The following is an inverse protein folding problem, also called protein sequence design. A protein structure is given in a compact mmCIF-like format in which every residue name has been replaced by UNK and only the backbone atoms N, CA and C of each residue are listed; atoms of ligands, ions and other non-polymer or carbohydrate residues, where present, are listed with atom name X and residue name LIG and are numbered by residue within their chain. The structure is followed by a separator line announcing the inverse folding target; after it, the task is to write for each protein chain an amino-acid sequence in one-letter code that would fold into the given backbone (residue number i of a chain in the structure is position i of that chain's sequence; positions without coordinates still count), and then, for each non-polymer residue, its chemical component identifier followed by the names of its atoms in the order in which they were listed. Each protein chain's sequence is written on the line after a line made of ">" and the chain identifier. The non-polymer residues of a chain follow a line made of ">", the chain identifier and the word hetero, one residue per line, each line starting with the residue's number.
data_IF_659903745792
#
_entry.id   IF_659903745792
#
_cell.length_a   1.000
_cell.length_b   1.000
_cell.length_c   1.000
_cell.angle_alpha   90.00
_cell.angle_beta   90.00
_cell.angle_gamma   90.00
#
_symmetry.space_group_name_H-M   'P 1'
#
loop_
_entity.id
_entity.type
_entity.pdbx_description
1 polymer ?
#
# COMPACT_ATOMS: atom_id res chain seq x y z
N UNK A 1 1.87 73.76 34.35
CA UNK A 1 2.86 72.42 34.02
C UNK A 1 1.88 71.52 34.17
N UNK A 2 1.51 70.81 32.89
CA UNK A 2 0.52 69.57 32.66
C UNK A 2 1.56 68.94 31.89
N UNK A 3 1.45 67.33 32.41
CA UNK A 3 2.33 66.04 31.67
C UNK A 3 1.75 65.81 30.80
N UNK A 4 2.53 65.70 29.34
CA UNK A 4 2.18 64.84 28.27
C UNK A 4 1.92 63.34 28.66
N UNK A 5 0.30 62.86 28.58
CA UNK A 5 -0.07 61.65 29.03
C UNK A 5 0.77 60.40 27.67
N UNK A 6 0.68 59.86 28.01
CA UNK A 6 2.19 58.55 27.74
C UNK A 6 1.22 57.16 27.23
N UNK A 7 0.17 57.58 26.21
CA UNK A 7 -0.98 56.94 26.03
C UNK A 7 -0.38 55.96 24.77
N UNK A 8 0.23 56.89 23.63
CA UNK A 8 0.51 56.67 22.51
C UNK A 8 1.05 56.05 22.48
N UNK A 9 2.00 54.80 22.96
CA UNK A 9 3.24 53.71 22.88
C UNK A 9 2.64 52.40 22.93
N UNK A 10 1.32 52.59 24.21
CA UNK A 10 0.99 50.88 24.45
C UNK A 10 0.06 49.83 23.58
N UNK A 11 -0.66 50.90 22.55
CA UNK A 11 -1.56 50.45 21.67
C UNK A 11 -1.02 49.09 20.33
N UNK A 12 0.12 49.51 20.18
CA UNK A 12 0.49 48.46 18.90
C UNK A 12 1.00 47.46 19.25
N UNK A 13 1.49 47.12 20.25
CA UNK A 13 1.97 45.72 21.64
C UNK A 13 0.71 45.18 21.69
N UNK A 14 -0.46 45.72 22.50
CA UNK A 14 -1.36 45.01 22.87
C UNK A 14 -2.52 44.29 21.44
N UNK A 15 -2.49 45.64 20.56
CA UNK A 15 -3.21 45.05 19.08
C UNK A 15 -2.36 43.79 18.55
N UNK A 16 -0.93 43.76 18.23
CA UNK A 16 -0.48 42.47 18.02
C UNK A 16 -0.58 41.07 19.30
N UNK A 17 -0.79 41.14 20.36
CA UNK A 17 -0.76 40.29 21.22
C UNK A 17 -2.26 39.84 21.21
N UNK A 18 -3.04 40.28 21.30
CA UNK A 18 -4.73 39.94 20.34
C UNK A 18 -4.56 39.40 18.93
N UNK A 19 -3.91 40.18 18.11
CA UNK A 19 -3.83 39.15 16.80
C UNK A 19 -3.32 38.29 16.57
N UNK A 20 -2.27 37.80 17.66
CA UNK A 20 -1.26 36.44 17.87
C UNK A 20 -2.25 35.59 18.63
N UNK A 21 -2.96 36.10 19.64
CA UNK A 21 -4.12 35.12 20.10
C UNK A 21 -5.26 34.51 19.46
N UNK A 22 -5.36 35.40 18.61
CA UNK A 22 -6.39 35.02 18.01
C UNK A 22 -5.92 34.13 16.51
N UNK A 23 -4.44 34.22 16.12
CA UNK A 23 -4.11 33.40 15.14
C UNK A 23 -4.07 32.22 15.62
N UNK A 24 -3.29 32.24 17.21
CA UNK A 24 -3.25 30.54 17.84
C UNK A 24 -4.35 29.92 17.67
N UNK A 25 -5.75 30.48 18.16
CA UNK A 25 -7.07 30.39 18.20
C UNK A 25 -7.33 29.70 17.58
N UNK A 26 -7.06 30.06 15.99
CA UNK A 26 -7.98 29.51 14.33
C UNK A 26 -6.87 28.19 14.44
N UNK A 27 -5.35 28.82 14.57
CA UNK A 27 -4.51 27.35 14.29
C UNK A 27 -5.25 25.77 15.62
N UNK A 28 -5.24 26.29 16.08
CA UNK A 28 -5.45 25.50 17.06
C UNK A 28 -6.91 24.52 17.16
N UNK A 29 -8.26 25.87 16.56
CA UNK A 29 -9.17 24.89 16.36
C UNK A 29 -9.04 24.26 14.80
N UNK A 30 -8.37 24.57 13.97
CA UNK A 30 -7.68 23.89 12.62
C UNK A 30 -7.42 22.73 13.07
N UNK A 31 -6.26 22.37 13.84
CA UNK A 31 -5.53 21.40 14.13
C UNK A 31 -6.44 20.25 14.65
N UNK A 32 -7.47 20.79 15.98
CA UNK A 32 -8.34 20.28 16.39
C UNK A 32 -9.57 19.53 15.50
N UNK A 33 -9.78 20.19 14.24
CA UNK A 33 -10.56 20.06 13.14
C UNK A 33 -10.36 18.60 12.60
N UNK A 34 -8.92 18.65 12.21
CA UNK A 34 -7.86 17.63 11.47
C UNK A 34 -8.09 16.46 12.28
N UNK A 35 -7.58 16.61 13.58
CA UNK A 35 -7.28 15.82 14.45
C UNK A 35 -8.73 14.85 14.63
N UNK A 36 -9.53 15.75 14.85
CA UNK A 36 -11.09 14.74 14.65
C UNK A 36 -11.15 14.15 13.60
N UNK A 37 -11.46 14.89 12.17
CA UNK A 37 -11.39 14.39 10.52
C UNK A 37 -10.62 13.63 10.59
N UNK A 38 -9.41 13.23 11.08
CA UNK A 38 -8.60 11.91 10.69
C UNK A 38 -9.35 10.57 11.48
N UNK A 39 -9.35 11.22 12.96
CA UNK A 39 -9.97 9.77 14.26
C UNK A 39 -10.75 9.33 13.84
N UNK A 40 -12.37 10.18 13.19
CA UNK A 40 -13.38 9.92 12.43
C UNK A 40 -13.19 9.28 11.51
N UNK A 41 -12.30 9.76 10.44
CA UNK A 41 -12.02 9.02 9.02
C UNK A 41 -11.35 7.31 9.62
N UNK A 42 -10.44 7.34 10.22
CA UNK A 42 -10.08 6.34 10.72
C UNK A 42 -11.12 5.61 11.87
N UNK A 43 -12.08 5.69 12.33
CA UNK A 43 -12.85 4.97 13.19
C UNK A 43 -14.20 4.65 12.07
N UNK A 44 -14.91 4.95 10.84
CA UNK A 44 -15.34 4.95 9.64
C UNK A 44 -14.38 3.78 8.69
N UNK A 45 -13.09 3.90 9.20
CA UNK A 45 -12.53 2.57 8.51
C UNK A 45 -12.09 1.93 9.20
N UNK A 46 -12.82 1.17 10.53
CA UNK A 46 -12.54 0.47 11.05
C UNK A 46 -13.09 -0.97 9.70
N UNK A 47 -11.96 -1.22 9.00
CA UNK A 47 -11.93 -2.24 7.99
C UNK A 47 -13.25 -3.21 7.97
N UNK A 48 -13.54 -4.32 7.22
CA UNK A 48 -14.11 -5.12 7.75
C UNK A 48 -13.28 -6.27 8.40
N UNK A 49 -13.80 -6.94 9.51
CA UNK A 49 -13.24 -7.90 10.26
C UNK A 49 -12.08 -8.53 9.40
N UNK A 50 -10.92 -8.47 9.95
CA UNK A 50 -9.76 -9.48 9.02
C UNK A 50 -10.36 -10.55 9.21
N UNK A 51 -10.15 -10.73 7.71
CA UNK A 51 -10.93 -12.29 7.12
C UNK A 51 -10.04 -13.69 8.01
N UNK A 52 -10.43 -14.67 8.18
CA UNK A 52 -9.80 -15.54 9.12
C UNK A 52 -8.72 -15.88 7.82
N UNK A 53 -7.61 -15.93 8.71
CA UNK A 53 -5.99 -16.54 8.33
C UNK A 53 -6.26 -17.59 7.79
N UNK A 54 -5.68 -18.29 6.68
CA UNK A 54 -6.01 -19.13 5.85
C UNK A 54 -4.66 -20.09 6.24
N UNK A 55 -5.39 -22.14 5.98
CA UNK A 55 -4.57 -23.04 6.04
C UNK A 55 -3.24 -22.81 5.19
N UNK A 56 -2.04 -22.82 5.91
CA UNK A 56 -0.77 -22.90 4.73
C UNK A 56 -0.99 -23.80 2.92
N UNK A 57 -1.80 -24.70 3.26
CA UNK A 57 -1.79 -25.50 2.31
C UNK A 57 -2.87 -24.65 0.74
N UNK A 58 -4.03 -24.34 1.25
CA UNK A 58 -4.88 -23.25 0.88
C UNK A 58 -4.22 -21.74 0.24
N UNK A 59 -2.92 -21.37 1.33
CA UNK A 59 -2.28 -20.48 0.83
C UNK A 59 -1.37 -20.32 -0.37
N UNK A 60 -0.54 -21.58 -0.94
CA UNK A 60 0.10 -22.20 -1.72
C UNK A 60 -0.46 -22.15 -2.91
N UNK A 61 -1.88 -22.81 -3.02
CA UNK A 61 -2.96 -22.65 -3.91
C UNK A 61 -3.15 -20.99 -4.61
N UNK A 62 -3.42 -20.21 -3.21
CA UNK A 62 -3.63 -18.74 -4.06
C UNK A 62 -2.49 -18.44 -4.37
N UNK A 63 -1.24 -18.64 -4.26
CA UNK A 63 0.36 -18.00 -4.74
C UNK A 63 0.72 -18.18 -5.66
N UNK A 64 0.31 -19.44 -6.10
CA UNK A 64 0.31 -20.31 -7.16
C UNK A 64 -1.09 -20.12 -8.37
N UNK A 65 -2.19 -19.70 -8.24
CA UNK A 65 -3.15 -18.99 -8.91
C UNK A 65 -2.55 -17.30 -9.37
N UNK A 66 -2.16 -16.71 -8.62
CA UNK A 66 -1.90 -15.17 -8.49
C UNK A 66 -0.25 -15.02 -9.71
N UNK A 67 0.40 -16.22 -8.96
CA UNK A 67 1.39 -16.23 -9.96
C UNK A 67 1.05 -17.26 -11.35
N UNK A 68 0.34 -17.76 -11.71
CA UNK A 68 -0.14 -18.13 -12.75
C UNK A 68 -0.90 -17.10 -14.03
N UNK A 69 -1.89 -15.99 -13.28
CA UNK A 69 -2.63 -15.51 -13.57
C UNK A 69 -1.65 -13.95 -13.93
N UNK A 70 -0.80 -13.57 -13.12
CA UNK A 70 0.67 -12.86 -13.56
C UNK A 70 1.49 -13.45 -14.57
N UNK A 71 1.93 -14.38 -14.79
CA UNK A 71 2.18 -15.13 -15.94
C UNK A 71 1.58 -15.29 -17.43
N UNK A 72 0.05 -15.42 -17.16
CA UNK A 72 -0.47 -15.27 -18.40
C UNK A 72 -0.64 -13.35 -19.15
N UNK A 73 -0.86 -12.78 -17.89
CA UNK A 73 -0.86 -11.45 -18.36
C UNK A 73 0.26 -10.95 -18.87
N UNK A 74 1.54 -11.13 -18.23
CA UNK A 74 2.83 -10.83 -19.65
C UNK A 74 3.28 -11.90 -20.71
N UNK A 75 2.60 -13.15 -20.66
CA UNK A 75 2.77 -13.61 -21.78
C UNK A 75 1.38 -13.15 -23.20
N UNK A 76 0.60 -12.40 -22.51
CA UNK A 76 -0.62 -11.37 -23.42
C UNK A 76 0.34 -10.26 -24.41
N UNK A 77 1.16 -9.54 -23.40
CA UNK A 77 1.47 -8.29 -24.25
C UNK A 77 2.58 -8.44 -25.24
N UNK A 78 2.83 -9.54 -25.72
CA UNK A 78 3.52 -9.67 -27.53
C UNK A 78 2.38 -9.83 -28.02
N UNK A 79 1.78 -10.28 -27.54
CA UNK A 79 0.27 -10.54 -28.94
C UNK A 79 -0.66 -9.01 -28.41
N UNK A 80 -0.26 -8.63 -28.24
CA UNK A 80 -1.15 -7.25 -28.16
C UNK A 80 -1.37 -6.38 -29.47
N UNK A 81 -2.24 -5.68 -29.92
CA UNK A 81 -2.47 -5.59 -31.49
C UNK A 81 -1.49 -4.16 -31.54
N UNK A 82 -1.46 -3.17 -30.26
CA UNK A 82 -0.59 -1.73 -29.97
C UNK A 82 -0.20 -1.91 -28.63
N UNK A 83 0.37 -0.87 -28.26
CA UNK A 83 1.28 -0.25 -26.49
C UNK A 83 -0.41 0.43 -26.11
N UNK A 84 -0.86 1.05 -27.07
CA UNK A 84 -2.44 2.12 -26.24
C UNK A 84 -3.69 1.07 -25.70
N UNK A 85 -3.44 -0.16 -26.59
CA UNK A 85 -4.63 -0.89 -26.54
C UNK A 85 -4.38 -1.93 -24.89
N UNK A 86 -3.08 -2.06 -25.07
CA UNK A 86 -2.51 -2.78 -24.15
C UNK A 86 -2.17 -1.96 -22.72
N UNK A 87 -2.02 -1.01 -22.82
CA UNK A 87 -2.32 0.10 -21.77
C UNK A 87 -3.63 0.06 -20.81
N UNK A 88 -4.90 0.48 -21.99
CA UNK A 88 -6.11 0.44 -21.27
C UNK A 88 -6.15 -1.22 -20.68
N UNK A 89 -6.08 -1.98 -21.04
CA UNK A 89 -6.50 -3.31 -20.61
C UNK A 89 -5.28 -3.56 -19.20
N UNK A 90 -4.12 -3.14 -19.33
CA UNK A 90 -3.26 -3.15 -18.60
C UNK A 90 -3.62 -2.92 -17.16
N UNK A 91 -4.11 -1.84 -17.36
CA UNK A 91 -4.65 -0.40 -16.01
C UNK A 91 -5.39 -1.37 -15.11
N UNK A 92 -6.43 -1.25 -15.96
CA UNK A 92 -7.90 -2.37 -14.58
C UNK A 92 -7.48 -3.43 -14.17
N UNK A 93 -6.98 -4.39 -15.05
CA UNK A 93 -6.47 -5.89 -14.79
C UNK A 93 -5.19 -5.58 -13.41
N UNK A 94 -4.78 -4.70 -13.77
CA UNK A 94 -3.39 -4.68 -12.32
C UNK A 94 -3.76 -3.92 -11.21
N UNK A 95 -4.82 -3.49 -10.87
CA UNK A 95 -5.83 -2.84 -9.99
C UNK A 95 -6.79 -3.78 -9.23
N UNK A 96 -7.43 -4.78 -10.17
CA UNK A 96 -8.28 -6.07 -9.80
C UNK A 96 -7.20 -6.89 -9.30
N UNK A 97 -5.88 -7.56 -9.47
CA UNK A 97 -4.91 -7.99 -9.32
C UNK A 97 -4.64 -7.77 -8.07
N UNK A 98 -3.87 -6.42 -7.86
CA UNK A 98 -3.82 -6.01 -6.41
C UNK A 98 -4.22 -6.16 -5.12
N UNK A 99 -5.69 -6.21 -5.84
CA UNK A 99 -7.12 -6.48 -4.97
C UNK A 99 -7.01 -7.81 -4.28
N UNK A 100 -6.78 -9.00 -5.13
CA UNK A 100 -6.63 -10.16 -4.82
C UNK A 100 -5.57 -10.93 -4.32
N UNK A 101 -4.52 -9.77 -4.43
CA UNK A 101 -2.98 -9.67 -4.19
C UNK A 101 -2.95 -9.66 -2.68
N UNK A 102 -3.52 -8.55 -2.11
CA UNK A 102 -3.82 -7.86 -0.89
C UNK A 102 -4.46 -8.96 0.05
N UNK A 103 -5.45 -9.21 -0.43
CA UNK A 103 -6.61 -10.23 0.06
C UNK A 103 -5.42 -11.48 0.41
N UNK A 104 -5.09 -11.97 -0.50
CA UNK A 104 -4.18 -13.34 0.13
C UNK A 104 -3.48 -13.07 0.80
N UNK A 105 -2.68 -12.11 0.83
CA UNK A 105 -1.18 -11.16 1.85
C UNK A 105 -1.68 -11.25 3.27
N UNK A 106 -3.30 -10.38 3.76
CA UNK A 106 -3.92 -10.29 4.38
C UNK A 106 -4.02 -11.57 5.17
N UNK A 107 -4.44 -12.87 4.80
CA UNK A 107 -4.54 -13.96 4.86
C UNK A 107 -4.02 -15.17 5.51
N UNK A 108 -2.39 -14.62 4.29
CA UNK A 108 -0.84 -15.72 4.33
C UNK A 108 -0.51 -15.95 4.89
N UNK A 109 0.09 -13.98 5.63
CA UNK A 109 0.95 -13.98 6.30
C UNK A 109 0.54 -13.14 8.15
N UNK A 110 0.71 -14.09 8.91
CA UNK A 110 1.01 -15.52 8.93
C UNK A 110 -0.37 -16.66 8.81
N UNK A 111 0.32 -17.61 7.66
CA UNK A 111 -0.82 -18.53 7.80
C UNK A 111 -1.56 -19.53 9.20
N UNK A 112 -2.69 -20.18 9.13
CA UNK A 112 -3.25 -20.40 10.44
C UNK A 112 -2.47 -21.35 10.80
N UNK A 113 -1.82 -22.30 10.47
CA UNK A 113 -1.33 -23.55 10.59
C UNK A 113 -0.11 -24.21 10.33
N UNK A 114 0.80 -22.83 9.86
CA UNK A 114 1.86 -23.23 9.25
C UNK A 114 3.33 -23.18 10.69
N UNK A 115 4.34 -23.22 10.44
CA UNK A 115 5.91 -23.10 10.91
C UNK A 115 6.46 -21.85 10.82
N UNK A 116 7.34 -20.94 12.28
CA UNK A 116 7.38 -20.23 11.94
C UNK A 116 8.48 -20.60 10.32
N UNK A 117 9.21 -20.98 9.81
CA UNK A 117 9.61 -21.36 8.43
C UNK A 117 8.96 -20.79 7.49
N UNK A 118 7.62 -22.09 7.47
CA UNK A 118 6.75 -21.69 6.05
C UNK A 118 6.20 -20.51 5.96
N UNK A 119 5.56 -20.00 7.23
CA UNK A 119 4.92 -18.42 7.39
C UNK A 119 6.14 -17.29 6.53
N UNK A 120 7.58 -17.84 6.95
CA UNK A 120 8.69 -16.37 6.33
C UNK A 120 8.56 -17.34 4.59
N UNK A 121 8.69 -18.47 4.04
CA UNK A 121 8.79 -18.93 2.59
C UNK A 121 7.36 -17.94 2.21
N UNK A 122 6.55 -17.96 2.48
CA UNK A 122 4.97 -18.00 2.19
C UNK A 122 5.29 -16.58 2.48
N UNK A 123 5.66 -15.65 2.82
CA UNK A 123 6.25 -14.01 3.16
C UNK A 123 7.10 -13.86 1.85
N UNK A 124 8.28 -14.12 1.84
CA UNK A 124 9.27 -14.47 0.54
C UNK A 124 8.11 -14.34 -1.31
N UNK A 125 7.57 -15.27 -1.05
CA UNK A 125 6.96 -15.72 -2.15
C UNK A 125 5.93 -14.51 -2.57
N UNK A 126 5.12 -13.99 -1.65
CA UNK A 126 4.21 -13.09 -2.09
C UNK A 126 4.71 -11.29 -2.30
N UNK A 127 6.75 -11.62 -1.64
CA UNK A 127 6.82 -10.05 -2.11
C UNK A 127 7.81 -10.33 -3.49
N UNK A 128 8.21 -11.47 -3.63
CA UNK A 128 8.70 -11.77 -4.71
C UNK A 128 7.62 -11.71 -6.13
N UNK A 129 6.29 -12.01 -5.81
CA UNK A 129 5.24 -11.80 -6.90
C UNK A 129 4.76 -10.38 -6.83
N UNK A 130 5.20 -9.43 -5.61
CA UNK A 130 4.74 -8.16 -5.57
C UNK A 130 5.60 -7.37 -6.56
N UNK A 131 6.48 -7.60 -6.17
CA UNK A 131 7.85 -7.35 -7.07
C UNK A 131 7.67 -7.07 -8.40
N UNK A 132 7.29 -8.59 -8.87
CA UNK A 132 7.29 -8.61 -10.27
C UNK A 132 5.75 -8.36 -10.79
N UNK A 133 4.98 -8.07 -10.69
CA UNK A 133 3.93 -6.84 -10.61
C UNK A 133 4.45 -5.27 -11.27
N UNK A 134 4.81 -5.20 -9.80
CA UNK A 134 5.72 -3.63 -9.78
C UNK A 134 7.05 -3.55 -10.90
N UNK A 135 7.44 -4.56 -11.19
CA UNK A 135 8.52 -4.18 -12.66
C UNK A 135 7.97 -4.47 -13.66
N UNK A 136 6.59 -5.11 -13.80
CA UNK A 136 5.50 -5.00 -15.16
C UNK A 136 4.89 -3.68 -15.16
N UNK A 137 4.89 -2.91 -14.12
CA UNK A 137 3.78 -1.61 -14.37
C UNK A 137 4.54 -0.68 -15.04
N UNK A 138 6.00 -0.64 -14.92
CA UNK A 138 7.13 0.07 -15.78
C UNK A 138 6.76 -0.38 -16.85
N UNK A 139 6.19 0.41 -17.62
CA UNK A 139 5.92 0.11 -19.10
C UNK A 139 7.85 -0.11 -19.48
N UNK A 140 8.86 0.42 -19.60
CA UNK A 140 10.36 0.33 -19.89
C UNK A 140 10.84 -1.15 -19.65
N UNK A 141 10.22 -1.49 -18.62
CA UNK A 141 10.57 -2.82 -18.08
C UNK A 141 10.65 -4.00 -18.18
N UNK A 142 9.37 -3.53 -19.04
CA UNK A 142 8.73 -5.29 -19.58
C UNK A 142 9.66 -6.01 -20.61
N UNK A 143 10.82 -5.22 -20.84
CA UNK A 143 12.25 -6.19 -21.63
C UNK A 143 13.31 -5.52 -20.54
N UNK A 144 13.17 -5.36 -19.57
CA UNK A 144 14.49 -5.26 -18.38
C UNK A 144 15.00 -6.44 -18.17
N UNK A 145 16.48 -6.58 -18.74
CA UNK A 145 16.78 -7.79 -17.28
C UNK A 145 16.53 -7.98 -15.84
N UNK A 146 15.60 -7.38 -15.59
CA UNK A 146 15.29 -7.40 -14.24
C UNK A 146 13.78 -8.15 -14.00
N UNK A 147 13.12 -8.14 -14.80
CA UNK A 147 11.61 -8.94 -14.74
C UNK A 147 11.84 -10.20 -14.41
N UNK A 148 12.81 -11.07 -15.19
CA UNK A 148 12.86 -12.25 -15.88
C UNK A 148 13.49 -12.95 -14.09
N UNK A 149 14.66 -12.55 -13.46
CA UNK A 149 15.35 -12.95 -12.60
C UNK A 149 14.30 -13.04 -10.85
N UNK A 150 13.67 -11.99 -11.26
CA UNK A 150 12.34 -11.79 -10.24
C UNK A 150 11.20 -13.02 -10.50
N UNK A 151 11.11 -12.96 -11.84
CA UNK A 151 9.97 -14.42 -11.68
C UNK A 151 10.43 -15.62 -11.37
N UNK A 152 12.07 -15.96 -11.20
CA UNK A 152 12.63 -16.73 -11.16
C UNK A 152 12.35 -17.15 -10.01
N UNK A 153 13.05 -16.41 -8.87
CA UNK A 153 13.08 -16.27 -7.75
C UNK A 153 11.53 -16.73 -7.35
N UNK A 154 11.19 -15.77 -7.81
CA UNK A 154 9.26 -15.81 -7.20
C UNK A 154 8.66 -17.81 -7.65
N UNK A 155 9.46 -18.34 -8.79
CA UNK A 155 9.40 -19.78 -8.77
C UNK A 155 10.31 -20.34 -7.69
N UNK A 156 11.12 -20.09 -7.45
CA UNK A 156 11.84 -20.90 -6.48
C UNK A 156 11.53 -20.51 -5.30
N UNK A 157 10.34 -19.59 -4.80
CA UNK A 157 10.07 -19.01 -3.31
C UNK A 157 9.10 -20.40 -3.21
N UNK A 158 7.56 -20.42 -4.66
CA UNK A 158 7.00 -21.45 -4.04
C UNK A 158 7.39 -22.63 -4.09
N UNK A 159 8.39 -23.48 -4.65
CA UNK A 159 9.16 -24.19 -4.67
C UNK A 159 9.49 -24.95 -3.02
N UNK A 160 9.73 -23.51 -2.64
CA UNK A 160 10.22 -23.50 -1.00
C UNK A 160 9.13 -23.87 -0.31
N UNK A 161 8.04 -23.32 -0.48
CA UNK A 161 7.06 -23.50 0.08
C UNK A 161 6.17 -24.91 -0.09
N UNK A 162 6.53 -25.00 -1.21
CA UNK A 162 5.78 -26.71 -1.10
C UNK A 162 6.30 -27.87 -0.42
N UNK A 163 7.83 -27.40 -0.43
CA UNK A 163 8.76 -28.36 0.31
C UNK A 163 8.60 -28.29 1.79
N UNK A 164 8.18 -27.16 2.41
CA UNK A 164 8.11 -26.89 3.35
C UNK A 164 6.74 -27.56 4.23
N UNK A 165 5.80 -28.16 2.72
CA UNK A 165 4.05 -28.39 3.44
C UNK A 165 3.87 -29.55 3.37
N UNK A 166 5.69 -30.45 3.08
CA UNK A 166 5.44 -31.87 2.71
C UNK A 166 6.34 -32.53 3.34
#
# INVERSE_FOLDING_TARGET
>A
MSAPTDATHRTPRLFRRIFLAFYALVALVFCALIVVGVVRGLGEIRGPRPAPPLPAASCLERLEALRVELLDRLAAFPRSPSAAEEADAFGPWAVEFRGRFEQTRARCSPPADGSAELAAAIRESLKSIRRALDLSEIQATHWSRHLGPVLDESAENLQRVRRLLH
#
